data_IF_184401242994
#
_entry.id   IF_184401242994
#
_cell.length_a   1.000
_cell.length_b   1.000
_cell.length_c   1.000
_cell.angle_alpha   90.00
_cell.angle_beta   90.00
_cell.angle_gamma   90.00
#
_symmetry.space_group_name_H-M   'P 1'
#
loop_
_entity.id
_entity.type
_entity.pdbx_description
1 polymer ?
#
# COMPACT_ATOMS: atom_id res chain seq x y z
N UNK A 1 -10.76 -54.77 9.35
CA UNK A 1 -9.59 -53.47 9.53
C UNK A 1 -9.57 -52.45 8.79
N UNK A 2 -10.41 -51.48 9.59
CA UNK A 2 -10.54 -49.83 8.82
C UNK A 2 -10.14 -49.66 9.38
N UNK A 3 -8.92 -49.12 8.93
CA UNK A 3 -7.94 -47.48 9.36
C UNK A 3 -8.36 -46.69 9.59
N UNK A 4 -9.01 -45.74 10.70
CA UNK A 4 -9.86 -44.59 10.96
C UNK A 4 -8.39 -43.75 11.12
N UNK A 5 -7.99 -42.97 9.90
CA UNK A 5 -7.23 -41.44 9.64
C UNK A 5 -7.71 -40.41 10.46
N UNK A 6 -6.49 -40.88 11.72
CA UNK A 6 -6.95 -39.25 12.99
C UNK A 6 -6.55 -38.05 12.12
N UNK A 7 -7.55 -36.92 11.52
CA UNK A 7 -6.95 -35.74 11.32
C UNK A 7 -6.74 -34.93 12.41
N UNK A 8 -5.27 -34.12 12.84
CA UNK A 8 -4.85 -33.48 13.39
C UNK A 8 -5.98 -32.48 14.27
N UNK A 9 -6.71 -32.50 15.33
CA UNK A 9 -7.56 -31.28 16.08
C UNK A 9 -6.76 -30.07 15.98
N UNK A 10 -7.63 -28.98 15.23
CA UNK A 10 -7.33 -27.52 14.87
C UNK A 10 -6.85 -26.67 16.42
N UNK A 11 -5.71 -26.92 16.50
CA UNK A 11 -5.34 -26.04 17.36
C UNK A 11 -6.22 -24.58 17.73
N UNK A 12 -6.88 -24.30 18.90
CA UNK A 12 -7.52 -23.01 19.05
C UNK A 12 -6.34 -22.12 19.62
N UNK A 13 -6.85 -21.11 19.24
CA UNK A 13 -5.87 -19.62 19.48
C UNK A 13 -6.45 -19.21 21.17
N UNK A 14 -5.07 -19.35 22.04
CA UNK A 14 -5.30 -18.95 23.53
C UNK A 14 -5.85 -17.48 23.46
N UNK A 15 -5.84 -17.16 24.78
CA UNK A 15 -6.59 -15.90 24.97
C UNK A 15 -5.41 -14.52 24.90
N UNK A 16 -4.33 -14.67 24.88
CA UNK A 16 -3.07 -14.11 24.72
C UNK A 16 -2.64 -13.90 23.18
N UNK A 17 -2.55 -15.06 22.67
CA UNK A 17 -2.76 -15.09 20.81
C UNK A 17 -3.69 -14.02 20.68
N UNK A 18 -5.12 -14.47 20.61
CA UNK A 18 -5.81 -13.48 20.31
C UNK A 18 -6.16 -12.12 20.37
N UNK A 19 -5.54 -11.91 21.71
CA UNK A 19 -5.06 -10.51 22.36
C UNK A 19 -4.27 -9.96 20.78
N UNK A 20 -3.41 -10.56 21.29
CA UNK A 20 -1.98 -10.08 20.34
C UNK A 20 -2.03 -9.71 18.84
N UNK A 21 -3.29 -10.58 18.12
CA UNK A 21 -3.03 -10.69 17.44
C UNK A 21 -4.12 -9.52 16.71
N UNK A 22 -5.57 -9.28 18.02
CA UNK A 22 -6.47 -7.88 17.83
C UNK A 22 -5.59 -6.92 18.01
N UNK A 23 -4.93 -6.47 18.47
CA UNK A 23 -3.93 -5.27 19.07
C UNK A 23 -3.10 -4.81 17.93
N UNK A 24 -2.36 -6.09 17.26
CA UNK A 24 -1.70 -5.58 15.99
C UNK A 24 -2.61 -4.89 15.09
N UNK A 25 -3.91 -5.78 14.61
CA UNK A 25 -4.43 -5.30 13.38
C UNK A 25 -5.01 -3.63 13.86
N UNK A 26 -5.67 -3.68 15.16
CA UNK A 26 -6.43 -2.04 15.64
C UNK A 26 -5.61 -1.60 15.35
N UNK A 27 -4.35 -1.38 15.92
CA UNK A 27 -2.67 -0.59 16.00
C UNK A 27 -3.18 0.12 14.51
N UNK A 28 -2.35 -1.08 13.70
CA UNK A 28 -2.34 -1.19 12.12
C UNK A 28 -3.52 0.15 11.74
N UNK A 29 -4.59 -0.60 11.55
CA UNK A 29 -5.62 0.29 11.10
C UNK A 29 -5.67 1.88 11.53
N UNK A 30 -5.61 1.57 12.97
CA UNK A 30 -5.14 3.26 13.18
C UNK A 30 -4.15 3.95 12.71
N UNK A 31 -2.72 3.44 12.96
CA UNK A 31 -2.05 4.42 11.99
C UNK A 31 -2.25 4.15 10.87
N UNK A 32 -3.00 3.55 10.15
CA UNK A 32 -2.96 3.83 8.64
C UNK A 32 -3.96 5.18 8.45
N UNK A 33 -5.00 4.82 9.32
CA UNK A 33 -6.01 5.97 9.40
C UNK A 33 -5.53 7.30 10.00
N UNK A 34 -4.87 7.71 10.94
CA UNK A 34 -3.53 8.83 11.07
C UNK A 34 -2.80 9.37 10.02
N UNK A 35 -2.10 7.86 9.31
CA UNK A 35 -1.30 8.59 8.50
C UNK A 35 -2.15 8.95 7.05
N UNK A 36 -2.66 8.67 6.53
CA UNK A 36 -3.81 8.91 5.38
C UNK A 36 -4.51 10.19 5.68
N UNK A 37 -5.05 10.58 7.31
CA UNK A 37 -5.34 11.61 7.45
C UNK A 37 -4.32 13.19 6.97
N UNK A 38 -3.10 12.55 8.09
CA UNK A 38 -2.11 14.11 7.85
C UNK A 38 -1.91 13.88 6.69
N UNK A 39 -1.33 12.83 5.37
CA UNK A 39 -1.69 13.16 4.09
C UNK A 39 -2.64 13.91 3.74
N UNK A 40 -3.70 13.51 3.97
CA UNK A 40 -4.58 14.30 2.87
C UNK A 40 -5.11 15.93 3.11
N UNK A 41 -4.80 15.89 4.66
CA UNK A 41 -4.49 17.50 4.99
C UNK A 41 -3.33 18.36 4.86
N UNK A 42 -2.14 18.03 4.84
CA UNK A 42 -1.06 18.37 4.28
C UNK A 42 -1.36 18.58 2.77
N UNK A 43 -1.51 17.68 2.24
CA UNK A 43 -1.47 17.80 0.89
C UNK A 43 -2.73 17.73 -0.21
N UNK A 44 -3.75 17.28 0.39
CA UNK A 44 -4.78 17.32 -0.22
C UNK A 44 -5.10 15.67 -1.39
N UNK A 45 -3.94 14.82 -1.19
CA UNK A 45 -3.58 13.49 -1.88
C UNK A 45 -4.74 12.42 -0.65
N UNK A 46 -4.76 11.64 -1.19
CA UNK A 46 -5.06 10.71 -0.39
C UNK A 46 -4.12 9.68 -0.67
N UNK A 47 -4.17 8.62 0.39
CA UNK A 47 -2.89 7.07 0.19
C UNK A 47 -3.26 6.50 -0.82
N UNK A 48 -4.41 6.48 -1.88
CA UNK A 48 -3.90 6.00 -2.70
C UNK A 48 -3.68 6.77 -3.85
N UNK A 49 -3.93 8.34 -4.06
CA UNK A 49 -3.07 8.63 -4.75
C UNK A 49 -1.33 8.91 -4.48
N UNK A 50 -1.41 9.05 -3.60
CA UNK A 50 -0.18 8.94 -2.88
C UNK A 50 0.86 7.87 -3.41
N UNK A 51 -0.15 6.28 -3.51
CA UNK A 51 0.66 5.18 -3.74
C UNK A 51 0.78 5.44 -5.32
N UNK A 52 0.26 5.84 -5.97
CA UNK A 52 -0.08 5.68 -7.89
C UNK A 52 1.20 6.77 -8.04
N UNK A 53 1.09 7.87 -7.11
CA UNK A 53 2.32 8.90 -7.35
C UNK A 53 3.97 8.19 -7.04
N UNK A 54 3.73 7.43 -5.90
CA UNK A 54 5.06 6.61 -5.81
C UNK A 54 5.48 6.34 -6.94
N UNK A 55 4.52 5.12 -7.34
CA UNK A 55 4.77 4.15 -8.17
C UNK A 55 5.13 4.23 -9.68
N UNK A 56 4.86 5.54 -9.96
CA UNK A 56 5.02 6.08 -11.18
C UNK A 56 6.21 7.35 -10.84
N UNK A 57 6.81 7.46 -10.05
CA UNK A 57 8.15 8.37 -9.72
C UNK A 57 9.25 7.17 -9.51
N UNK A 58 8.98 6.29 -9.39
CA UNK A 58 10.28 5.28 -9.39
C UNK A 58 10.33 4.83 -10.79
N UNK A 59 9.21 4.63 -11.86
CA UNK A 59 9.22 4.20 -13.00
C UNK A 59 10.17 5.02 -13.99
N UNK A 60 10.61 4.28 -15.08
CA UNK A 60 11.10 5.38 -16.42
C UNK A 60 10.36 6.36 -17.22
N UNK A 61 10.76 6.72 -17.08
CA UNK A 61 10.05 8.05 -17.93
C UNK A 61 8.73 8.65 -16.76
N UNK A 62 8.47 8.07 -15.65
CA UNK A 62 7.64 8.66 -14.79
C UNK A 62 5.85 8.01 -15.18
N UNK A 63 6.12 7.13 -15.97
CA UNK A 63 4.96 6.27 -16.48
C UNK A 63 4.79 4.47 -16.45
N UNK A 64 3.87 4.09 -16.14
CA UNK A 64 3.74 2.46 -15.96
C UNK A 64 2.46 2.40 -17.10
N UNK A 65 2.27 1.00 -17.65
CA UNK A 65 1.24 0.61 -18.71
C UNK A 65 0.04 0.05 -17.14
N UNK A 66 -1.12 0.96 -16.90
CA UNK A 66 -2.55 0.54 -16.07
C UNK A 66 -2.62 -0.91 -15.38
N UNK A 67 -1.93 -1.66 -16.31
CA UNK A 67 -2.26 -3.48 -15.92
C UNK A 67 -0.66 -3.64 -14.46
N UNK A 68 0.61 -2.94 -14.80
CA UNK A 68 1.55 -2.88 -14.29
C UNK A 68 1.36 -2.69 -12.93
N UNK A 69 0.60 -1.15 -13.21
CA UNK A 69 0.27 -0.17 -11.81
C UNK A 69 -0.36 -0.81 -10.73
N UNK A 70 -1.57 -1.73 -11.57
CA UNK A 70 -2.90 -2.17 -10.81
C UNK A 70 -1.58 -3.38 -10.28
N UNK A 71 -0.70 -4.29 -10.73
CA UNK A 71 0.15 -5.26 -9.78
C UNK A 71 0.73 -4.57 -8.79
N UNK A 72 1.70 -3.77 -9.66
CA UNK A 72 2.88 -2.73 -8.56
C UNK A 72 2.34 -2.07 -7.58
N UNK A 73 1.08 -1.83 -7.09
CA UNK A 73 0.38 -1.44 -5.62
C UNK A 73 -0.87 -2.23 -4.99
N UNK A 74 -0.72 -3.37 -5.56
CA UNK A 74 -1.28 -4.42 -5.02
C UNK A 74 -3.15 -4.35 -5.68
N UNK A 75 -3.37 -3.81 -6.76
CA UNK A 75 -5.03 -3.42 -6.61
C UNK A 75 -5.83 -4.04 -7.72
N UNK A 76 -7.46 -4.62 -7.36
CA UNK A 76 -7.27 -4.96 -8.71
C UNK A 76 -7.81 -3.92 -10.15
N UNK A 77 -7.71 -4.19 -11.59
CA UNK A 77 -8.05 -3.45 -12.24
C UNK A 77 -8.97 -2.38 -12.02
N UNK A 78 -9.78 -3.09 -11.94
CA UNK A 78 -11.60 -2.43 -11.84
C UNK A 78 -11.31 -1.31 -11.08
N UNK A 79 -10.70 -1.27 -9.55
CA UNK A 79 -10.63 -0.31 -8.96
C UNK A 79 -9.82 0.76 -9.25
N UNK A 80 -8.43 0.30 -9.95
CA UNK A 80 -7.43 0.96 -10.09
C UNK A 80 -8.03 1.95 -11.62
N UNK A 81 -8.73 1.65 -12.67
CA UNK A 81 -9.36 2.23 -13.28
C UNK A 81 -10.14 3.40 -12.81
N UNK A 82 -11.05 3.09 -12.04
CA UNK A 82 -12.11 4.22 -11.18
C UNK A 82 -11.25 4.74 -10.32
N UNK A 83 -10.06 4.77 -9.72
CA UNK A 83 -9.02 5.81 -8.84
C UNK A 83 -8.62 6.56 -9.99
N UNK A 84 -7.71 6.54 -10.88
CA UNK A 84 -7.09 6.55 -12.42
C UNK A 84 -8.19 7.92 -12.97
N UNK A 85 -9.83 8.06 -13.34
CA UNK A 85 -10.75 8.75 -13.46
C UNK A 85 -10.63 9.79 -12.79
N UNK A 86 -10.48 9.34 -11.44
CA UNK A 86 -10.28 10.41 -9.95
C UNK A 86 -9.12 11.48 -10.33
N UNK A 87 -7.96 10.73 -10.26
CA UNK A 87 -6.58 11.80 -10.44
C UNK A 87 -6.89 12.38 -11.77
N UNK A 88 -7.06 12.28 -13.17
CA UNK A 88 -6.93 12.52 -14.23
C UNK A 88 -7.79 13.40 -14.10
N UNK A 89 -9.33 13.21 -13.74
CA UNK A 89 -10.24 15.04 -13.28
C UNK A 89 -9.65 15.75 -12.59
N UNK A 90 -8.57 15.43 -11.60
CA UNK A 90 -7.83 16.41 -11.09
C UNK A 90 -6.49 16.69 -11.45
N UNK A 91 -6.16 16.39 -12.78
CA UNK A 91 -5.04 16.83 -13.29
C UNK A 91 -3.77 16.14 -12.82
N UNK A 92 -3.74 14.94 -11.76
CA UNK A 92 -2.13 14.53 -11.24
C UNK A 92 -2.12 13.47 -12.22
N UNK A 93 -2.64 12.95 -12.93
CA UNK A 93 -2.09 11.91 -14.36
C UNK A 93 -3.03 12.03 -15.20
N UNK A 94 -1.95 11.63 -16.37
CA UNK A 94 -2.97 11.50 -18.02
C UNK A 94 -2.94 10.05 -18.53
N UNK A 95 -3.94 9.83 -19.02
CA UNK A 95 -4.03 8.70 -20.08
C UNK A 95 -3.40 8.99 -21.11
N UNK A 96 -2.28 7.87 -21.66
CA UNK A 96 -2.17 7.85 -23.07
C UNK A 96 -2.61 6.54 -23.49
N UNK A 97 -3.39 6.46 -24.71
CA UNK A 97 -3.73 5.25 -25.72
C UNK A 97 -2.47 4.91 -26.70
N UNK A 98 -1.99 3.52 -26.14
CA UNK A 98 -1.03 2.92 -27.55
C UNK A 98 -2.38 2.65 -28.92
N UNK A 99 -1.44 3.11 -29.68
CA UNK A 99 -2.35 3.28 -30.93
C UNK A 99 -1.79 1.65 -31.56
N UNK A 100 -0.76 1.62 -31.46
CA UNK A 100 -0.19 -0.40 -31.53
C UNK A 100 -0.68 -1.51 -30.38
N UNK A 101 -0.87 -1.15 -29.27
CA UNK A 101 -1.60 -2.45 -28.42
C UNK A 101 -2.43 -2.25 -27.25
N UNK A 102 -4.00 -3.05 -27.79
CA UNK A 102 -4.45 -3.24 -27.15
C UNK A 102 -4.79 -3.31 -25.64
N UNK A 103 -3.89 -3.84 -25.48
CA UNK A 103 -3.56 -4.43 -24.28
C UNK A 103 -3.37 -3.20 -22.83
N UNK A 104 -3.58 -2.17 -22.96
CA UNK A 104 -4.23 -1.23 -21.74
C UNK A 104 -3.55 0.11 -21.90
N UNK A 105 -3.80 1.21 -21.54
CA UNK A 105 -3.46 2.56 -21.18
C UNK A 105 -2.10 2.60 -20.62
N UNK A 106 -1.58 3.29 -21.26
CA UNK A 106 -0.23 3.75 -20.42
C UNK A 106 -0.37 5.42 -19.73
N UNK A 107 -0.46 5.05 -18.27
CA UNK A 107 -0.65 5.86 -16.99
C UNK A 107 0.99 7.19 -16.96
N UNK A 108 0.59 8.06 -17.15
CA UNK A 108 1.60 9.65 -16.68
C UNK A 108 1.19 10.42 -15.92
N UNK A 109 2.42 10.30 -14.76
CA UNK A 109 2.60 11.79 -13.53
C UNK A 109 2.60 12.91 -14.57
N UNK A 110 1.57 13.58 -14.38
CA UNK A 110 2.04 15.30 -14.78
C UNK A 110 3.00 16.06 -14.16
N UNK A 111 3.04 17.28 -14.71
CA UNK A 111 3.84 18.29 -13.83
C UNK A 111 3.09 18.16 -12.44
N UNK A 112 2.38 18.62 -12.39
CA UNK A 112 0.89 18.99 -11.56
C UNK A 112 1.53 17.70 -10.26
N UNK A 113 0.23 16.61 -10.83
CA UNK A 113 0.97 15.60 -9.93
C UNK A 113 2.12 15.12 -9.13
N UNK A 114 3.21 15.60 -10.07
CA UNK A 114 4.59 15.23 -9.53
C UNK A 114 4.92 16.49 -8.24
N UNK A 115 4.06 17.66 -8.96
CA UNK A 115 4.63 18.64 -7.42
C UNK A 115 3.84 18.33 -6.58
N UNK A 116 2.84 17.88 -6.67
CA UNK A 116 1.87 17.33 -5.34
C UNK A 116 2.44 16.27 -4.71
N UNK A 117 2.88 15.30 -5.10
CA UNK A 117 3.94 14.59 -5.04
C UNK A 117 4.87 14.51 -3.64
N UNK A 118 5.68 15.52 -4.31
CA UNK A 118 6.69 15.90 -3.78
C UNK A 118 6.88 16.84 -2.30
N UNK A 119 5.42 17.91 -2.61
CA UNK A 119 5.02 18.30 -1.43
C UNK A 119 4.41 17.48 -0.23
N UNK A 120 3.83 16.83 -0.74
CA UNK A 120 3.37 15.43 0.02
C UNK A 120 4.62 14.79 1.02
N UNK A 121 5.46 14.07 0.05
CA UNK A 121 6.45 13.13 1.09
C UNK A 121 7.28 13.54 1.89
N UNK A 122 7.53 14.89 2.31
CA UNK A 122 8.10 15.13 3.93
C UNK A 122 7.52 15.50 4.88
N UNK A 123 6.52 15.74 4.59
CA UNK A 123 5.28 16.04 5.61
C UNK A 123 4.67 14.09 6.10
N UNK A 124 4.58 13.25 5.29
CA UNK A 124 4.55 12.21 5.15
C UNK A 124 5.30 11.58 5.79
N UNK A 125 6.58 11.42 5.32
CA UNK A 125 7.84 10.57 6.23
C UNK A 125 7.87 11.48 7.68
N UNK A 126 7.42 12.91 7.86
CA UNK A 126 7.85 12.90 9.33
C UNK A 126 6.61 12.69 10.17
N UNK A 127 5.40 12.60 9.65
CA UNK A 127 4.33 11.75 10.47
C UNK A 127 4.69 10.52 10.64
N UNK A 128 5.13 9.60 9.52
CA UNK A 128 5.86 8.15 10.10
C UNK A 128 6.85 8.20 10.68
N UNK A 129 7.82 9.15 10.96
CA UNK A 129 8.75 9.20 11.51
C UNK A 129 8.27 9.30 13.45
N UNK A 130 7.46 10.13 13.60
CA UNK A 130 6.50 10.65 14.55
C UNK A 130 6.12 9.57 15.25
N UNK A 131 5.59 9.57 14.48
CA UNK A 131 4.19 7.52 15.10
C UNK A 131 4.63 6.73 15.05
N UNK A 132 5.57 5.77 14.42
CA UNK A 132 6.22 4.78 14.36
C UNK A 132 7.97 4.85 14.96
N UNK A 133 8.99 5.30 14.17
CA UNK A 133 9.89 5.59 14.07
C UNK A 133 10.55 5.86 15.78
N UNK A 134 9.52 6.69 16.32
CA UNK A 134 10.12 7.74 17.45
C UNK A 134 9.70 7.20 18.91
N UNK A 135 8.58 5.66 18.01
CA UNK A 135 7.68 5.54 19.12
C UNK A 135 8.43 3.77 19.47
N UNK A 136 9.58 3.47 19.30
CA UNK A 136 10.19 2.47 18.80
C UNK A 136 11.54 2.23 19.82
N UNK A 137 11.96 1.65 20.19
CA UNK A 137 13.80 1.44 20.81
C UNK A 137 14.50 0.54 20.01
N UNK A 138 15.46 1.09 19.24
CA UNK A 138 16.29 0.34 18.26
C UNK A 138 15.78 -1.00 18.45
N UNK A 139 15.81 -1.68 19.59
CA UNK A 139 15.56 -3.24 19.66
C UNK A 139 14.63 -3.74 19.28
N UNK A 140 13.58 -3.22 19.47
CA UNK A 140 11.88 -2.83 18.97
C UNK A 140 11.66 -2.93 17.47
N UNK A 141 12.32 -1.83 16.68
CA UNK A 141 12.70 -1.66 15.06
C UNK A 141 13.05 -2.76 14.62
N UNK A 142 14.41 -3.66 15.15
CA UNK A 142 14.60 -4.85 14.90
C UNK A 142 13.52 -5.85 14.78
N UNK A 143 12.83 -6.12 15.83
CA UNK A 143 11.78 -7.26 15.90
C UNK A 143 10.85 -6.99 15.37
N UNK A 144 10.35 -5.45 14.96
CA UNK A 144 9.36 -5.38 13.90
C UNK A 144 9.67 -5.82 12.82
N UNK A 145 10.93 -5.35 12.27
CA UNK A 145 11.43 -6.25 10.60
C UNK A 145 11.23 -7.52 10.85
N UNK A 146 11.80 -8.16 11.48
CA UNK A 146 11.91 -9.66 11.62
C UNK A 146 10.48 -10.39 11.96
N UNK A 147 9.51 -9.71 12.61
CA UNK A 147 8.45 -9.85 12.33
C UNK A 147 7.75 -9.76 11.01
N UNK A 148 7.94 -8.67 10.64
CA UNK A 148 7.41 -8.42 9.05
C UNK A 148 7.82 -9.52 7.77
N UNK A 149 9.02 -9.45 8.23
CA UNK A 149 9.72 -10.73 6.87
C UNK A 149 8.83 -12.42 7.24
N UNK A 150 8.67 -12.41 8.38
CA UNK A 150 8.09 -13.45 9.25
C UNK A 150 6.77 -13.66 8.33
N UNK A 151 5.80 -12.70 8.80
CA UNK A 151 5.24 -12.79 8.55
C UNK A 151 4.74 -12.54 6.91
N UNK A 152 5.20 -11.85 5.96
CA UNK A 152 5.21 -11.82 4.44
C UNK A 152 5.77 -12.75 3.80
N UNK A 153 6.65 -14.12 4.28
CA UNK A 153 6.52 -14.95 3.39
C UNK A 153 5.68 -16.10 3.69
N UNK A 154 4.32 -16.03 4.87
CA UNK A 154 3.19 -16.61 5.12
C UNK A 154 1.82 -16.31 4.00
N UNK A 155 2.30 -14.93 3.76
CA UNK A 155 0.98 -14.04 2.48
C UNK A 155 1.28 -14.81 1.22
N UNK A 156 0.49 -14.77 0.35
CA UNK A 156 0.48 -15.15 -0.90
C UNK A 156 0.81 -13.81 -1.97
N UNK A 157 1.73 -13.66 -2.31
CA UNK A 157 2.53 -12.54 -3.15
C UNK A 157 0.94 -11.59 -3.65
N UNK A 158 1.57 -10.21 -3.49
CA UNK A 158 0.57 -9.28 -3.98
C UNK A 158 -0.09 -9.15 -4.88
N UNK A 159 -0.89 -9.04 -5.87
CA UNK A 159 -1.96 -9.24 -7.07
C UNK A 159 -0.62 -8.62 -8.27
#
# INVERSE_FOLDING_TARGET
MTHTTGGRPGRRLTSYELATWRGFIETAEQLRTVLGGRLREDSGLSEGDYGVLLALSEAEGRRMRSSALATHIGWERSRLSHHLGRMERRGLVARRECAEDSRGAEILATTEGMSAFRRATVPHLRAVRELFLDALTPAQLDAVAEIVAALRDRLPPGP
#
